data_IF_799430455160
#
_entry.id   IF_799430455160
#
_cell.length_a   1.000
_cell.length_b   1.000
_cell.length_c   1.000
_cell.angle_alpha   90.00
_cell.angle_beta   90.00
_cell.angle_gamma   90.00
#
_symmetry.space_group_name_H-M   'P 1'
#
loop_
_entity.id
_entity.type
_entity.pdbx_description
1 polymer ?
#
# COMPACT_ATOMS: atom_id res chain seq x y z
N UNK A 1 2.22 25.35 12.68
CA UNK A 1 1.94 23.74 12.39
C UNK A 1 3.00 23.86 10.77
N UNK A 2 3.89 22.59 10.52
CA UNK A 2 4.74 22.54 9.54
C UNK A 2 3.66 21.28 8.28
N UNK A 3 3.41 22.09 7.28
CA UNK A 3 2.56 21.64 6.31
C UNK A 3 3.14 20.72 5.54
N UNK A 4 4.63 20.53 5.54
CA UNK A 4 5.14 19.92 4.97
C UNK A 4 5.31 18.29 5.76
N UNK A 5 4.95 17.83 6.79
CA UNK A 5 5.16 17.33 7.64
C UNK A 5 3.31 16.69 8.23
N UNK A 6 2.29 17.66 7.90
CA UNK A 6 1.12 17.29 7.75
C UNK A 6 1.14 16.41 6.69
N UNK A 7 1.42 16.68 5.46
CA UNK A 7 1.38 15.85 3.89
C UNK A 7 1.84 14.88 4.40
N UNK A 8 3.26 14.35 4.71
CA UNK A 8 3.73 13.74 5.04
C UNK A 8 2.65 12.43 5.95
N UNK A 9 2.38 12.71 6.84
CA UNK A 9 1.66 11.92 7.81
C UNK A 9 0.06 11.76 7.18
N UNK A 10 -0.40 12.28 6.14
CA UNK A 10 -1.63 12.22 5.70
C UNK A 10 -1.53 11.28 4.49
N UNK A 11 -0.39 11.41 3.24
CA UNK A 11 -0.43 9.99 2.31
C UNK A 11 0.18 8.44 3.37
N UNK A 12 1.18 8.47 3.94
CA UNK A 12 1.18 7.25 5.10
C UNK A 12 -0.14 6.95 5.68
N UNK A 13 -0.73 7.33 5.96
CA UNK A 13 -2.32 6.98 6.79
C UNK A 13 -3.24 6.91 6.07
N UNK A 14 -3.50 7.28 4.56
CA UNK A 14 -3.93 7.31 3.04
C UNK A 14 -3.35 6.03 2.58
N UNK A 15 -2.65 5.76 2.57
CA UNK A 15 -2.08 4.85 1.99
C UNK A 15 -2.30 3.66 2.23
N UNK A 16 -1.72 3.22 4.02
CA UNK A 16 -2.26 2.37 4.46
C UNK A 16 -4.07 1.96 4.63
N UNK A 17 -4.93 3.12 4.77
CA UNK A 17 -6.13 2.42 4.78
C UNK A 17 -6.79 2.30 3.50
N UNK A 18 -6.25 2.83 2.39
CA UNK A 18 -6.67 2.18 1.00
C UNK A 18 -6.52 0.88 0.96
N UNK A 19 -5.29 0.56 1.15
CA UNK A 19 -5.25 -0.79 1.25
C UNK A 19 -5.64 -1.91 1.87
N UNK A 20 -5.72 -1.01 3.52
CA UNK A 20 -7.00 -1.98 3.91
C UNK A 20 -8.35 -2.45 3.19
N UNK A 21 -8.94 -1.38 2.87
CA UNK A 21 -10.02 -1.35 2.27
C UNK A 21 -10.38 -2.32 1.18
N UNK A 22 -9.07 -2.00 0.11
CA UNK A 22 -9.23 -3.24 -0.50
C UNK A 22 -8.73 -4.38 -0.22
N UNK A 23 -8.06 -4.76 0.99
CA UNK A 23 -7.51 -5.97 1.59
C UNK A 23 -9.14 -6.60 2.29
N UNK A 24 -9.92 -6.03 2.76
CA UNK A 24 -10.54 -6.37 3.97
C UNK A 24 -12.04 -7.04 3.36
N UNK A 25 -12.18 -8.06 3.57
CA UNK A 25 -13.65 -9.09 2.70
C UNK A 25 -13.20 -10.50 3.00
N UNK A 26 -14.40 -11.25 2.55
CA UNK A 26 -13.70 -12.78 1.92
C UNK A 26 -12.62 -12.62 0.63
N UNK A 27 -11.46 -13.36 0.75
CA UNK A 27 -10.35 -12.95 0.24
C UNK A 27 -10.98 -13.78 -0.62
N UNK A 28 -11.56 -14.43 -1.26
CA UNK A 28 -12.14 -15.39 -2.60
C UNK A 28 -13.18 -14.65 -3.85
N UNK A 29 -13.68 -13.71 -2.77
CA UNK A 29 -14.91 -13.36 -3.73
C UNK A 29 -14.54 -11.65 -4.24
N UNK A 30 -14.58 -12.11 -5.56
CA UNK A 30 -13.95 -10.69 -6.80
C UNK A 30 -14.95 -9.64 -5.82
N UNK A 31 -16.47 -9.33 -5.78
CA UNK A 31 -17.48 -8.33 -5.08
C UNK A 31 -17.05 -7.85 -4.51
N UNK A 32 -16.04 -8.04 -2.79
CA UNK A 32 -15.58 -7.48 -2.07
C UNK A 32 -14.28 -6.83 -2.61
N UNK A 33 -13.82 -6.95 -3.04
CA UNK A 33 -12.19 -6.61 -3.61
C UNK A 33 -12.11 -5.77 -4.84
N UNK A 34 -12.56 -4.26 -5.02
CA UNK A 34 -12.57 -2.98 -6.31
C UNK A 34 -11.70 -3.10 -6.93
N UNK A 35 -11.65 -3.22 -8.06
CA UNK A 35 -10.83 -2.58 -9.25
C UNK A 35 -9.79 -1.19 -8.96
N UNK A 36 -10.88 -0.18 -8.70
CA UNK A 36 -10.84 0.91 -8.27
C UNK A 36 -10.33 1.53 -6.88
N UNK A 37 -10.48 0.42 -5.76
CA UNK A 37 -9.84 0.29 -4.81
C UNK A 37 -8.67 -0.29 -4.77
N UNK A 38 -7.79 -1.16 -5.47
CA UNK A 38 -6.50 -1.52 -5.96
C UNK A 38 -5.81 -0.55 -6.47
N UNK A 39 -6.57 0.35 -7.27
CA UNK A 39 -5.77 1.25 -8.39
C UNK A 39 -5.68 2.49 -7.23
N UNK A 40 -6.35 3.08 -6.22
CA UNK A 40 -6.51 4.01 -5.74
C UNK A 40 -5.05 3.71 -4.13
N UNK A 41 -5.11 2.34 -4.17
CA UNK A 41 -3.99 1.94 -3.19
C UNK A 41 -2.39 1.95 -3.80
N UNK A 42 -2.92 1.58 -5.18
CA UNK A 42 -1.05 1.67 -5.64
C UNK A 42 -0.94 3.38 -5.91
N UNK A 43 -1.75 3.87 -6.44
CA UNK A 43 -1.35 5.70 -6.73
C UNK A 43 -1.13 6.04 -5.60
N UNK A 44 -1.90 6.22 -4.52
CA UNK A 44 -1.42 7.18 -3.12
C UNK A 44 -0.11 6.09 -2.56
N UNK A 45 -0.01 5.07 -2.78
CA UNK A 45 0.94 4.33 -2.13
C UNK A 45 2.37 4.99 -2.99
N UNK A 46 2.29 4.88 -4.07
CA UNK A 46 3.21 5.65 -4.87
C UNK A 46 3.24 7.08 -4.70
N UNK A 47 2.18 8.04 -4.47
CA UNK A 47 2.54 9.09 -3.66
C UNK A 47 3.24 9.04 -2.39
N UNK A 48 2.79 8.63 -1.42
CA UNK A 48 3.68 8.07 0.00
C UNK A 48 5.09 7.75 -0.17
N UNK A 49 5.24 7.15 -1.50
CA UNK A 49 6.47 6.62 -1.10
C UNK A 49 7.60 7.89 -2.05
N UNK A 50 7.50 8.62 -3.11
CA UNK A 50 7.87 10.04 -3.77
C UNK A 50 8.08 11.14 -2.73
N UNK A 51 6.98 11.20 -1.44
CA UNK A 51 7.08 12.13 -0.10
C UNK A 51 8.08 11.47 0.31
N UNK A 52 8.83 10.40 0.53
CA UNK A 52 9.64 10.07 1.80
C UNK A 52 10.96 10.05 0.71
N UNK A 53 11.04 10.36 -0.61
CA UNK A 53 12.57 10.42 -1.19
C UNK A 53 12.51 12.45 -1.01
N UNK A 54 13.89 12.09 0.17
CA UNK A 54 14.50 13.67 0.43
C UNK A 54 14.63 13.69 1.82
N UNK A 55 14.47 13.02 2.29
CA UNK A 55 15.00 12.39 3.85
C UNK A 55 16.06 11.70 4.14
N UNK A 56 17.68 11.95 4.05
CA UNK A 56 18.86 10.77 4.30
C UNK A 56 19.16 10.62 5.48
N UNK A 57 18.35 10.71 6.52
CA UNK A 57 18.59 10.20 7.59
C UNK A 57 17.88 8.16 7.38
N UNK A 58 18.82 7.65 8.40
CA UNK A 58 18.65 6.39 8.60
C UNK A 58 17.01 6.00 8.53
N UNK A 59 16.08 6.65 9.31
CA UNK A 59 14.77 6.61 9.96
C UNK A 59 13.91 6.93 8.80
N UNK A 60 14.21 7.51 7.75
CA UNK A 60 13.69 8.12 6.30
C UNK A 60 13.89 6.98 5.05
N UNK A 61 15.48 6.21 5.46
CA UNK A 61 15.78 4.85 4.54
C UNK A 61 14.69 4.03 4.98
N UNK A 62 14.48 3.65 6.03
CA UNK A 62 13.82 2.64 6.80
C UNK A 62 11.87 2.62 6.42
N UNK A 63 12.04 3.88 6.16
CA UNK A 63 10.15 4.66 5.64
C UNK A 63 10.38 4.64 4.49
N UNK A 64 11.19 5.12 3.47
CA UNK A 64 11.49 4.28 2.37
C UNK A 64 11.30 2.99 1.73
N UNK A 65 11.77 2.15 2.22
CA UNK A 65 11.98 0.15 2.34
C UNK A 65 10.64 0.05 2.24
N UNK A 66 10.13 0.41 3.18
CA UNK A 66 8.46 0.06 3.54
C UNK A 66 7.75 0.12 2.75
N UNK A 67 8.08 1.33 2.36
CA UNK A 67 7.12 1.99 1.13
C UNK A 67 7.45 1.24 -0.24
N UNK A 68 8.86 0.92 -0.71
CA UNK A 68 8.95 0.09 -2.07
C UNK A 68 8.30 -1.28 -1.92
N UNK A 69 8.48 -1.51 -0.89
CA UNK A 69 7.87 -3.25 -0.26
C UNK A 69 6.34 -3.11 -0.90
N UNK A 70 5.38 -2.09 -0.05
CA UNK A 70 4.32 -1.71 -0.26
C UNK A 70 4.05 -1.78 -2.35
N UNK A 71 4.88 -1.06 -2.52
CA UNK A 71 4.26 -0.72 -3.99
C UNK A 71 4.81 -1.79 -4.92
N UNK A 72 5.67 -2.65 -4.36
CA UNK A 72 6.24 -3.89 -5.47
C UNK A 72 4.65 -5.04 -5.13
N UNK A 73 4.34 -5.55 -3.94
CA UNK A 73 3.12 -5.95 -3.56
C UNK A 73 2.07 -5.61 -4.29
N UNK A 74 1.70 -4.26 -4.19
CA UNK A 74 0.70 -3.85 -5.22
C UNK A 74 0.76 -3.50 -6.52
N UNK A 75 1.69 -3.74 -7.04
CA UNK A 75 2.02 -3.66 -8.09
C UNK A 75 2.01 -5.09 -9.19
N UNK A 76 2.94 -6.24 -8.45
CA UNK A 76 2.75 -7.22 -8.37
C UNK A 76 0.97 -7.51 -8.41
N UNK A 77 0.04 -7.19 -7.49
CA UNK A 77 -1.00 -7.33 -7.65
C UNK A 77 -2.27 -7.42 -8.85
N UNK A 78 -1.43 -5.85 -9.34
CA UNK A 78 -2.28 -5.36 -10.57
C UNK A 78 -1.63 -6.23 -11.36
N UNK A 79 -0.85 -6.60 -11.66
CA UNK A 79 0.08 -7.68 -12.56
C UNK A 79 -0.90 -8.67 -12.97
N UNK A 80 -1.29 -9.36 -11.91
CA UNK A 80 -1.85 -10.71 -11.88
C UNK A 80 -3.59 -10.34 -12.47
N UNK A 81 -3.83 -9.28 -11.91
CA UNK A 81 -5.39 -8.32 -12.29
C UNK A 81 -4.92 -8.53 -13.91
N UNK A 82 -3.53 -7.76 -14.34
CA UNK A 82 -4.00 -7.59 -15.45
C UNK A 82 -3.99 -8.73 -16.44
N UNK A 83 -2.93 -9.72 -16.17
CA UNK A 83 -2.65 -10.80 -16.80
C UNK A 83 -3.96 -11.91 -16.97
N UNK A 84 -4.60 -11.95 -15.35
CA UNK A 84 -6.04 -12.77 -15.96
C UNK A 84 -7.17 -12.18 -16.31
N UNK A 85 -7.13 -10.49 -16.44
CA UNK A 85 -8.39 -10.18 -17.36
C UNK A 85 -7.54 -10.21 -18.90
N UNK A 86 -6.44 -9.95 -19.29
CA UNK A 86 -6.52 -9.71 -20.74
C UNK A 86 -5.34 -10.47 -21.62
N UNK A 87 -4.74 -11.11 -20.80
CA UNK A 87 -3.84 -12.23 -21.70
C UNK A 87 -4.29 -13.68 -21.32
N UNK A 88 -4.99 -13.93 -19.87
CA UNK A 88 -5.26 -15.39 -20.44
C UNK A 88 -7.20 -15.68 -20.49
N UNK A 89 -8.02 -14.12 -20.29
CA UNK A 89 -9.05 -13.83 -20.36
C UNK A 89 -9.97 -15.11 -19.41
N UNK A 90 -9.42 -15.68 -18.36
CA UNK A 90 -9.96 -16.01 -17.56
C UNK A 90 -10.64 -15.07 -16.16
N UNK A 91 -10.51 -14.27 -16.04
CA UNK A 91 -11.47 -12.97 -15.39
C UNK A 91 -10.88 -13.04 -13.79
N UNK A 92 -11.78 -12.75 -12.88
CA UNK A 92 -11.63 -12.14 -11.41
C UNK A 92 -12.37 -13.89 -11.18
N UNK A 93 -11.42 -14.80 -11.32
CA UNK A 93 -12.06 -16.49 -10.48
C UNK A 93 -11.68 -15.94 -8.60
N UNK A 94 -12.02 -16.99 -8.07
CA UNK A 94 -11.90 -16.76 -6.84
C UNK A 94 -9.95 -17.27 -6.55
N UNK A 95 -9.37 -17.94 -7.31
CA UNK A 95 -8.23 -18.27 -7.62
C UNK A 95 -7.39 -16.64 -7.38
N UNK A 96 -7.72 -16.00 -9.07
CA UNK A 96 -7.16 -15.28 -9.22
C UNK A 96 -7.52 -13.64 -8.66
N UNK A 97 -8.84 -13.92 -7.86
CA UNK A 97 -8.67 -12.82 -6.80
C UNK A 97 -7.95 -13.50 -5.42
N UNK A 98 -8.27 -14.50 -4.79
CA UNK A 98 -7.16 -14.86 -3.62
C UNK A 98 -5.67 -14.59 -3.82
N UNK A 99 -5.51 -14.53 -5.25
CA UNK A 99 -3.67 -14.58 -5.33
C UNK A 99 -3.45 -12.65 -5.00
N UNK A 100 -4.30 -12.22 -6.10
CA UNK A 100 -4.26 -10.35 -5.53
C UNK A 100 -4.86 -9.39 -4.42
N UNK A 101 -5.47 -10.33 -3.58
CA UNK A 101 -5.80 -10.09 -1.96
C UNK A 101 -4.78 -10.32 -1.20
N UNK A 102 -4.00 -11.89 -1.76
CA UNK A 102 -2.75 -11.87 -0.58
C UNK A 102 -1.56 -10.95 -1.27
N UNK A 103 -1.40 -10.90 -2.23
CA UNK A 103 -0.35 -9.85 -2.50
C UNK A 103 -0.80 -8.83 -1.34
N UNK A 104 -1.47 -7.98 -1.86
CA UNK A 104 -2.08 -6.48 -1.15
C UNK A 104 -2.32 -6.46 0.22
N UNK A 105 -2.11 -8.20 1.26
CA UNK A 105 -2.09 -8.21 2.30
C UNK A 105 -0.58 -8.25 2.51
N UNK A 106 0.01 -8.63 2.00
CA UNK A 106 1.97 -7.73 1.83
C UNK A 106 1.59 -6.46 1.82
N UNK A 107 1.72 -5.94 1.08
CA UNK A 107 1.23 -4.49 0.68
C UNK A 107 1.03 -3.38 2.48
N UNK A 108 -0.42 -4.15 2.50
CA UNK A 108 -0.77 -3.93 4.34
C UNK A 108 0.22 -3.78 5.70
N UNK A 109 0.99 -4.87 5.04
CA UNK A 109 1.95 -5.27 6.28
C UNK A 109 3.12 -4.22 6.32
N UNK A 110 3.44 -3.80 5.04
CA UNK A 110 4.26 -3.03 4.88
C UNK A 110 3.91 -1.27 5.08
N UNK A 111 2.69 -1.74 4.95
CA UNK A 111 2.18 -0.31 5.28
C UNK A 111 2.03 0.36 6.71
N UNK A 112 1.36 -0.84 7.55
CA UNK A 112 1.34 -1.22 8.81
C UNK A 112 3.07 -0.67 9.36
N UNK A 113 4.02 -1.47 8.68
CA UNK A 113 5.05 -0.86 9.72
C UNK A 113 5.96 0.81 9.13
N UNK A 114 5.44 0.85 8.32
CA UNK A 114 5.38 2.41 7.40
C UNK A 114 4.61 3.09 8.74
N UNK A 115 3.25 2.98 9.27
CA UNK A 115 2.86 3.64 10.58
C UNK A 115 3.04 3.25 11.65
N UNK A 116 3.78 2.65 12.22
CA UNK A 116 4.63 2.44 13.63
C UNK A 116 5.88 2.90 13.24
N UNK A 117 6.63 3.33 12.42
CA UNK A 117 7.56 4.42 11.86
C UNK A 117 7.19 5.59 12.23
N UNK A 118 6.22 6.13 11.31
CA UNK A 118 5.44 7.91 11.82
C UNK A 118 5.10 8.28 13.37
N UNK A 119 4.59 6.90 13.92
CA UNK A 119 4.43 7.16 15.47
C UNK A 119 5.92 6.94 16.34
N UNK A 120 6.64 6.13 15.98
CA UNK A 120 7.86 5.75 16.76
C UNK A 120 8.76 7.31 16.65
N UNK A 121 8.44 7.76 15.51
CA UNK A 121 9.42 9.02 15.21
C UNK A 121 8.31 10.28 15.95
N UNK A 122 6.91 10.43 15.92
CA UNK A 122 6.64 11.32 16.99
C UNK A 122 6.66 11.20 18.57
N UNK A 123 7.07 9.92 18.82
CA UNK A 123 7.13 9.76 20.11
C UNK A 123 8.80 10.14 20.94
N UNK A 124 9.70 9.87 19.79
CA UNK A 124 11.11 10.04 20.09
C UNK A 124 11.19 11.87 20.02
N UNK A 125 10.63 12.48 19.88
CA UNK A 125 10.29 14.37 19.16
C UNK A 125 10.45 14.40 20.62
N UNK A 126 9.37 14.49 21.10
CA UNK A 126 8.43 14.11 22.80
C UNK A 126 9.64 14.27 23.88
N UNK A 127 10.84 14.15 23.28
CA UNK A 127 12.06 13.52 24.39
C UNK A 127 13.34 13.96 24.26
#
# INVERSE_FOLDING_TARGET
>A
MNLEKVVFGFFIVLAATLNFGFFIGEIDQPKHHHIYELFAAIVVNLIATVLKFGDRTQIGAVHLSTSLVADLQLVAAAGVYAFAVHVTGEGMTPEVTTSIVSLSGGALFANVVSVVLLIAETVMLRR
#
